data_IF_119635883406
#
_entry.id   IF_119635883406
#
_cell.length_a   1.000
_cell.length_b   1.000
_cell.length_c   1.000
_cell.angle_alpha   90.00
_cell.angle_beta   90.00
_cell.angle_gamma   90.00
#
_symmetry.space_group_name_H-M   'P 1'
#
loop_
_entity.id
_entity.type
_entity.pdbx_description
1 polymer ?
#
# COMPACT_ATOMS: atom_id res chain seq x y z
N UNK A 1 -17.65 -13.12 -5.27
CA UNK A 1 -16.67 -12.34 -5.32
C UNK A 1 -15.18 -12.43 -5.94
N UNK A 2 -15.15 -11.87 -6.91
CA UNK A 2 -13.49 -12.17 -7.10
C UNK A 2 -12.91 -11.67 -6.19
N UNK A 3 -11.16 -12.69 -6.17
CA UNK A 3 -10.20 -12.65 -4.90
C UNK A 3 -9.49 -11.10 -5.29
N UNK A 4 -8.98 -10.65 -4.26
CA UNK A 4 -8.02 -9.44 -4.70
C UNK A 4 -6.84 -10.01 -4.90
N UNK A 5 -6.73 -9.30 -6.09
CA UNK A 5 -4.98 -10.11 -6.66
C UNK A 5 -4.07 -9.22 -6.12
N UNK A 6 -3.18 -9.75 -5.00
CA UNK A 6 -2.28 -8.99 -4.07
C UNK A 6 -1.32 -8.80 -5.18
N UNK A 7 -0.57 -9.60 -6.04
CA UNK A 7 0.05 -9.31 -7.12
C UNK A 7 0.30 -8.23 -7.94
N UNK A 8 -1.32 -8.25 -8.37
CA UNK A 8 -1.72 -6.98 -9.50
C UNK A 8 -1.90 -5.65 -8.47
N UNK A 9 -2.26 -5.46 -7.66
CA UNK A 9 -2.13 -4.15 -6.25
C UNK A 9 -0.93 -4.05 -6.60
N UNK A 10 0.33 -4.95 -5.47
CA UNK A 10 1.69 -4.43 -5.33
C UNK A 10 1.94 -3.59 -6.83
N UNK A 11 2.32 -4.70 -8.11
CA UNK A 11 2.39 -4.23 -9.44
C UNK A 11 2.25 -2.81 -9.34
N UNK A 12 1.01 -2.19 -9.20
CA UNK A 12 0.70 -0.61 -9.80
C UNK A 12 1.54 -0.32 -8.66
N UNK A 13 1.51 -0.61 -7.62
CA UNK A 13 2.20 0.48 -6.26
C UNK A 13 4.02 0.33 -6.63
N UNK A 14 4.37 -0.48 -7.19
CA UNK A 14 5.48 -0.41 -7.90
C UNK A 14 6.20 0.12 -8.90
N UNK A 15 5.46 0.19 -10.22
CA UNK A 15 5.06 1.15 -10.98
C UNK A 15 4.99 2.47 -10.66
N UNK A 16 4.17 3.08 -9.48
CA UNK A 16 4.39 4.54 -8.75
C UNK A 16 5.50 4.36 -8.07
N UNK A 17 6.25 3.47 -7.60
CA UNK A 17 7.55 3.70 -6.88
C UNK A 17 8.69 3.62 -7.54
N UNK A 18 8.61 2.75 -8.82
CA UNK A 18 9.68 3.32 -10.26
C UNK A 18 10.05 4.42 -10.64
N UNK A 19 8.51 4.90 -10.64
CA UNK A 19 8.72 6.37 -11.21
C UNK A 19 9.40 7.41 -10.46
N UNK A 20 8.54 7.64 -9.09
CA UNK A 20 9.37 8.46 -8.14
C UNK A 20 10.37 8.33 -7.65
N UNK A 21 10.94 7.09 -7.38
CA UNK A 21 11.96 6.95 -6.95
C UNK A 21 13.23 6.58 -8.21
N UNK A 22 12.71 7.11 -8.98
CA UNK A 22 13.73 6.47 -10.64
C UNK A 22 15.11 6.24 -10.22
N UNK A 23 15.93 7.59 -9.66
CA UNK A 23 17.62 8.08 -9.62
C UNK A 23 17.68 7.28 -8.83
N UNK A 24 16.68 6.04 -7.34
CA UNK A 24 17.46 5.77 -6.24
C UNK A 24 16.72 4.43 -6.53
N UNK A 25 16.23 4.00 -7.50
CA UNK A 25 15.58 2.70 -7.81
C UNK A 25 16.74 1.41 -7.43
N UNK A 26 17.86 1.22 -7.45
CA UNK A 26 19.13 0.54 -7.77
C UNK A 26 19.34 0.68 -5.85
N UNK A 27 18.61 1.48 -5.17
CA UNK A 27 19.67 1.31 -3.67
C UNK A 27 17.60 0.85 -3.11
N UNK A 28 16.80 1.49 -3.13
CA UNK A 28 15.67 1.60 -2.47
C UNK A 28 14.45 0.10 -3.01
N UNK A 29 14.91 -0.03 -4.14
CA UNK A 29 13.73 -1.43 -5.01
C UNK A 29 13.57 -2.24 -4.15
N UNK A 30 14.45 -2.49 -3.87
CA UNK A 30 13.93 -4.03 -2.84
C UNK A 30 13.35 -4.17 -1.72
N UNK A 31 13.19 -1.99 -0.94
CA UNK A 31 12.07 -2.11 0.00
C UNK A 31 11.03 -1.75 -1.05
N UNK A 32 11.25 -1.01 -1.89
CA UNK A 32 9.85 -0.54 -1.91
C UNK A 32 9.10 -1.50 -2.90
N UNK A 33 9.69 -2.48 -3.29
CA UNK A 33 9.01 -3.84 -3.52
C UNK A 33 8.41 -5.03 -2.81
N UNK A 34 9.04 -5.04 -1.40
CA UNK A 34 8.96 -5.41 -0.48
C UNK A 34 7.41 -5.12 0.35
N UNK A 35 7.41 -3.92 0.44
CA UNK A 35 6.47 -2.48 1.34
C UNK A 35 5.22 -2.91 0.25
N UNK A 36 5.47 -2.10 -1.18
CA UNK A 36 4.49 -2.82 -1.88
C UNK A 36 3.68 -4.29 -1.38
N UNK A 37 4.57 -5.51 -1.80
CA UNK A 37 3.83 -6.68 -1.40
C UNK A 37 3.31 -7.13 -0.04
N UNK A 38 3.59 -5.91 0.91
CA UNK A 38 3.04 -6.27 2.27
C UNK A 38 1.94 -5.34 2.25
N UNK A 39 2.07 -4.00 1.85
CA UNK A 39 0.46 -3.20 2.21
C UNK A 39 -0.34 -3.92 0.80
N UNK A 40 -0.36 -4.37 -0.02
CA UNK A 40 -1.40 -5.30 -1.06
C UNK A 40 -1.59 -6.40 0.18
N UNK A 41 -0.79 -7.23 0.97
CA UNK A 41 -1.01 -8.77 1.92
C UNK A 41 -2.61 -7.87 2.60
N UNK A 42 -2.14 -6.82 3.47
CA UNK A 42 -2.49 -6.21 4.31
C UNK A 42 -4.09 -5.65 4.06
N UNK A 43 -4.04 -5.46 2.67
CA UNK A 43 -5.59 -5.16 2.46
C UNK A 43 -6.31 -6.28 2.33
N UNK A 44 -5.96 -7.27 1.58
CA UNK A 44 -6.83 -8.88 1.87
C UNK A 44 -6.85 -9.09 3.13
N UNK A 45 -5.91 -8.81 4.01
CA UNK A 45 -6.14 -9.93 5.19
C UNK A 45 -7.36 -8.55 5.85
N UNK A 46 -7.36 -7.44 6.04
CA UNK A 46 -7.96 -6.19 6.75
C UNK A 46 -9.73 -6.57 6.12
N UNK A 47 -9.86 -6.94 4.87
CA UNK A 47 -10.77 -7.19 4.06
C UNK A 47 -11.37 -8.94 4.39
N UNK A 48 -10.73 -9.62 4.42
CA UNK A 48 -11.21 -10.88 4.78
C UNK A 48 -11.51 -11.01 6.50
N UNK A 49 -10.95 -10.02 7.61
CA UNK A 49 -11.27 -9.81 8.71
C UNK A 49 -12.63 -9.22 8.98
N UNK A 50 -12.67 -8.31 8.30
CA UNK A 50 -13.85 -7.09 8.15
C UNK A 50 -15.13 -8.14 8.09
N UNK A 51 -14.95 -8.83 6.67
CA UNK A 51 -16.11 -9.71 6.69
C UNK A 51 -16.35 -11.05 7.37
N UNK A 52 -15.32 -11.25 8.23
CA UNK A 52 -15.36 -12.38 9.45
C UNK A 52 -15.96 -11.71 10.78
N UNK A 53 -15.84 -10.62 10.33
CA UNK A 53 -16.75 -9.82 11.70
C UNK A 53 -15.56 -9.69 13.03
N UNK A 54 -14.83 -9.85 12.77
CA UNK A 54 -13.23 -9.95 13.48
C UNK A 54 -12.60 -8.01 13.27
N UNK A 55 -13.22 -7.63 12.69
CA UNK A 55 -12.61 -5.82 12.59
C UNK A 55 -14.19 -5.20 12.23
N UNK A 56 -14.35 -3.92 12.95
CA UNK A 56 -15.01 -2.92 12.51
C UNK A 56 -14.61 -2.33 11.25
N UNK A 57 -15.48 -1.26 10.49
CA UNK A 57 -15.04 -0.89 9.28
C UNK A 57 -14.00 0.40 9.65
N UNK A 58 -14.44 0.99 11.17
CA UNK A 58 -13.58 2.27 11.82
C UNK A 58 -11.68 1.55 12.18
N UNK A 59 -12.21 0.29 12.22
CA UNK A 59 -10.92 -0.23 12.94
C UNK A 59 -10.31 -0.48 11.42
N UNK A 60 -10.63 -1.42 10.52
CA UNK A 60 -10.18 -1.46 9.41
C UNK A 60 -9.38 -0.17 8.53
N UNK A 61 -9.71 0.59 8.72
CA UNK A 61 -9.34 1.70 8.17
C UNK A 61 -8.31 2.70 9.59
N UNK A 62 -7.96 2.24 10.78
CA UNK A 62 -6.96 2.61 11.61
C UNK A 62 -5.92 1.37 11.55
N UNK A 63 -6.73 0.53 11.13
CA UNK A 63 -5.23 -0.62 10.60
C UNK A 63 -4.96 -0.03 9.42
N UNK A 64 -5.17 0.41 8.58
CA UNK A 64 -4.69 0.66 6.73
C UNK A 64 -3.76 2.34 6.99
N UNK A 65 -4.48 2.87 8.04
CA UNK A 65 -3.68 4.42 8.11
C UNK A 65 -2.25 3.98 8.94
N UNK A 66 -2.11 2.68 10.20
CA UNK A 66 -0.80 2.48 10.23
C UNK A 66 0.13 1.66 9.35
N UNK A 67 -0.28 0.69 8.37
CA UNK A 67 0.26 0.24 7.74
C UNK A 67 0.37 1.48 6.62
N UNK A 68 -0.19 2.66 5.87
CA UNK A 68 0.34 3.22 5.29
C UNK A 68 1.67 3.80 5.78
N UNK A 69 1.49 4.67 6.89
CA UNK A 69 2.70 4.88 7.90
C UNK A 69 3.67 3.96 8.29
N UNK A 70 3.61 3.28 8.36
CA UNK A 70 5.02 1.77 8.38
C UNK A 70 5.23 1.90 6.91
N UNK A 71 4.95 1.72 6.21
CA UNK A 71 5.07 1.96 4.72
C UNK A 71 6.38 3.07 4.59
N UNK A 72 5.77 3.81 4.88
CA UNK A 72 5.98 5.36 4.91
C UNK A 72 7.65 5.64 5.44
N UNK A 73 7.79 5.00 6.83
CA UNK A 73 8.54 4.84 8.04
C UNK A 73 9.76 4.16 6.93
N UNK A 74 9.41 2.98 6.64
CA UNK A 74 10.41 1.80 6.12
C UNK A 74 11.20 2.43 4.85
N UNK A 75 10.57 3.16 4.14
CA UNK A 75 11.31 3.87 2.75
C UNK A 75 11.69 4.87 3.12
N UNK A 76 11.35 5.82 4.24
CA UNK A 76 11.99 6.88 4.38
C UNK A 76 13.75 7.06 5.13
N UNK A 77 13.20 5.45 5.92
CA UNK A 77 15.19 5.08 6.87
C UNK A 77 15.77 4.35 5.44
N UNK A 78 15.50 4.46 4.03
CA UNK A 78 16.06 3.94 3.11
C UNK A 78 17.16 4.90 2.47
N UNK A 79 18.01 4.40 2.32
CA UNK A 79 18.93 5.25 1.18
C UNK A 79 18.90 6.76 1.12
N UNK A 80 18.68 7.50 2.46
CA UNK A 80 18.55 9.06 2.53
C UNK A 80 17.58 9.34 1.67
N UNK A 81 16.43 8.59 1.83
CA UNK A 81 15.14 9.32 0.99
C UNK A 81 14.82 10.80 1.81
N UNK A 82 14.39 11.48 0.95
CA UNK A 82 13.60 12.52 1.94
C UNK A 82 12.28 12.20 2.31
N UNK A 83 11.88 12.74 3.48
CA UNK A 83 10.08 12.10 3.90
C UNK A 83 9.47 13.27 2.75
N UNK A 84 9.31 13.82 1.83
CA UNK A 84 8.52 14.72 1.38
C UNK A 84 8.35 13.40 -0.01
N UNK A 85 9.70 13.25 -0.47
CA UNK A 85 9.31 12.34 -1.83
C UNK A 85 8.65 11.23 -1.36
N UNK A 86 8.82 10.70 -0.44
CA UNK A 86 8.44 9.36 0.20
C UNK A 86 6.71 9.09 0.58
N UNK A 87 6.40 10.33 1.34
CA UNK A 87 5.09 11.36 1.17
C UNK A 87 4.19 11.01 -0.12
N UNK A 88 4.96 11.64 -1.15
CA UNK A 88 4.06 11.51 -2.14
C UNK A 88 4.25 10.10 -2.46
N UNK A 89 4.82 9.30 -2.99
CA UNK A 89 5.10 8.43 -3.50
C UNK A 89 4.08 7.54 -2.72
N UNK A 90 3.91 7.50 -1.77
CA UNK A 90 2.69 6.71 -1.05
C UNK A 90 1.57 7.34 -1.19
N UNK A 91 0.87 8.53 -1.06
CA UNK A 91 0.37 8.79 -1.19
C UNK A 91 -0.51 8.64 -2.66
N UNK A 92 0.80 9.14 -3.44
CA UNK A 92 -0.03 8.79 -5.09
C UNK A 92 -0.43 7.17 -5.31
N UNK A 93 0.68 6.14 -4.92
CA UNK A 93 0.53 4.78 -4.84
C UNK A 93 -0.95 4.80 -4.21
N UNK A 94 -1.53 5.22 -2.88
CA UNK A 94 -3.04 4.79 -2.44
C UNK A 94 -3.83 5.28 -3.36
N UNK A 95 -3.70 6.66 -4.01
CA UNK A 95 -4.87 6.96 -4.74
C UNK A 95 -4.98 6.93 -6.03
N UNK A 96 -4.13 5.80 -6.43
CA UNK A 96 -4.08 5.25 -7.82
C UNK A 96 -4.83 3.75 -7.46
N UNK A 97 -4.63 2.96 -6.53
CA UNK A 97 -5.34 2.02 -6.07
C UNK A 97 -6.54 1.78 -5.51
N UNK A 98 -7.27 3.11 -4.98
CA UNK A 98 -8.01 3.54 -4.11
C UNK A 98 -9.15 2.82 -4.62
N UNK A 99 -9.44 3.27 -5.88
CA UNK A 99 -10.75 2.96 -6.86
C UNK A 99 -10.76 1.26 -7.09
N UNK A 100 -9.77 0.82 -7.26
CA UNK A 100 -9.61 -0.37 -8.04
C UNK A 100 -9.71 -1.24 -6.86
N UNK A 101 -9.37 -1.31 -5.79
CA UNK A 101 -9.89 -1.68 -4.54
C UNK A 101 -10.41 -1.84 -3.59
N UNK A 102 -11.50 -0.80 -3.71
CA UNK A 102 -12.66 -0.42 -2.93
C UNK A 102 -13.83 -1.06 -4.04
N UNK A 103 -13.64 -1.52 -5.12
CA UNK A 103 -14.47 -1.92 -6.47
C UNK A 103 -14.86 -2.97 -6.16
N UNK A 104 -13.52 -4.24 -6.00
CA UNK A 104 -13.10 -5.12 -5.59
C UNK A 104 -13.77 -6.02 -4.50
N UNK A 105 -13.30 -5.12 -3.53
CA UNK A 105 -13.81 -5.57 -1.87
C UNK A 105 -15.51 -4.94 -1.68
N UNK A 106 -15.98 -4.14 -2.11
CA UNK A 106 -17.04 -3.85 -2.15
C UNK A 106 -17.67 -2.84 -0.92
N UNK A 107 -16.87 -2.03 -0.43
CA UNK A 107 -16.44 -1.23 0.62
C UNK A 107 -15.74 -0.10 0.65
N UNK A 108 -15.40 1.07 1.17
CA UNK A 108 -14.46 2.13 0.74
C UNK A 108 -13.79 1.50 2.16
N UNK A 109 -12.55 0.53 1.61
CA UNK A 109 -11.76 0.75 2.73
C UNK A 109 -10.35 1.97 2.63
N UNK A 110 -10.14 2.57 1.55
CA UNK A 110 -9.09 3.34 0.90
C UNK A 110 -9.85 4.64 0.63
#
# INVERSE_FOLDING_TARGET
>A
MKPLEIKGIAGKIIGIYKSVFAKKWKEVGMYAENEALKYANNIAQIDLWKKSGQVTEEQARALMSLHARSMKMVLTSTAGMSLVLVEKAVNQAIDEIKGVVNKIIGWKLL
#
